data_IF_700078240759
#
_entry.id   IF_700078240759
#
_cell.length_a   1.000
_cell.length_b   1.000
_cell.length_c   1.000
_cell.angle_alpha   90.00
_cell.angle_beta   90.00
_cell.angle_gamma   90.00
#
_symmetry.space_group_name_H-M   'P 1'
#
loop_
_entity.id
_entity.type
_entity.pdbx_description
1 polymer ?
#
# COMPACT_ATOMS: atom_id res chain seq x y z
N UNK A 1 13.33 45.20 27.31
CA UNK A 1 13.55 44.34 26.85
C UNK A 1 15.16 43.57 26.71
N UNK A 2 14.92 42.75 27.33
CA UNK A 2 15.74 41.26 26.81
C UNK A 2 15.84 40.56 26.55
N UNK A 3 16.19 39.83 26.23
CA UNK A 3 16.22 38.34 25.11
C UNK A 3 16.64 37.55 26.25
N UNK A 4 15.55 36.18 26.49
CA UNK A 4 16.04 35.29 27.11
C UNK A 4 15.05 33.80 25.86
N UNK A 5 15.87 33.15 25.26
CA UNK A 5 15.39 32.25 24.83
C UNK A 5 16.01 30.81 25.19
N UNK A 6 14.74 30.24 25.92
CA UNK A 6 15.35 28.88 26.27
C UNK A 6 14.08 27.84 25.77
N UNK A 7 14.97 28.04 24.31
CA UNK A 7 14.25 26.38 23.52
C UNK A 7 15.36 25.13 23.52
N UNK A 8 15.22 24.79 24.48
CA UNK A 8 16.02 23.49 24.88
C UNK A 8 14.92 22.20 24.68
N UNK A 9 14.67 22.08 23.56
CA UNK A 9 13.65 21.37 23.20
C UNK A 9 14.66 19.84 22.84
N UNK A 10 15.13 18.53 23.87
CA UNK A 10 15.80 17.44 23.83
C UNK A 10 15.31 17.14 22.43
N UNK A 11 15.75 17.46 21.41
CA UNK A 11 16.02 16.20 20.12
C UNK A 11 16.33 14.92 20.59
N UNK A 12 15.32 14.04 19.87
CA UNK A 12 15.52 12.70 19.68
C UNK A 12 15.73 11.53 20.27
N UNK A 13 14.39 11.11 21.11
CA UNK A 13 14.31 9.98 21.59
C UNK A 13 13.58 8.90 20.12
N UNK A 14 14.77 9.00 19.66
CA UNK A 14 14.37 7.53 18.92
C UNK A 14 15.19 6.58 19.15
N UNK A 15 14.81 5.59 20.10
CA UNK A 15 14.76 4.22 20.72
C UNK A 15 15.09 3.57 18.47
N UNK A 16 16.40 3.54 18.20
CA UNK A 16 16.12 2.40 17.69
C UNK A 16 16.06 1.03 17.96
N UNK A 17 15.09 0.59 18.21
CA UNK A 17 14.40 -0.71 18.49
C UNK A 17 14.28 -1.01 16.80
N UNK A 18 15.30 -1.60 15.94
CA UNK A 18 15.45 -2.39 15.34
C UNK A 18 15.48 -3.85 15.64
N UNK A 19 14.41 -4.64 15.05
CA UNK A 19 14.75 -6.28 14.51
C UNK A 19 13.64 -6.67 13.92
N UNK A 20 12.06 -5.93 14.05
CA UNK A 20 11.20 -6.67 12.88
C UNK A 20 10.31 -5.63 12.10
N UNK A 21 10.01 -4.19 12.64
CA UNK A 21 9.14 -3.51 12.08
C UNK A 21 9.95 -3.07 10.98
N UNK A 22 11.51 -2.55 10.38
CA UNK A 22 11.74 -1.40 9.66
C UNK A 22 11.35 -2.45 8.47
N UNK A 23 11.89 -3.47 8.36
CA UNK A 23 12.04 -4.15 6.51
C UNK A 23 10.78 -4.80 6.13
N UNK A 24 9.63 -4.80 7.01
CA UNK A 24 8.11 -4.98 6.91
C UNK A 24 8.10 -4.03 6.49
N UNK A 25 7.68 -2.97 6.41
CA UNK A 25 7.32 -1.52 6.53
C UNK A 25 7.69 -0.88 5.17
N UNK A 26 9.33 -1.04 4.86
CA UNK A 26 9.96 -0.71 3.74
C UNK A 26 9.73 -2.00 2.16
N UNK A 27 9.22 -2.74 2.49
CA UNK A 27 8.38 -3.89 1.99
C UNK A 27 7.31 -3.68 1.23
N UNK A 28 5.94 -2.79 2.64
CA UNK A 28 5.20 -2.67 2.14
C UNK A 28 4.85 -1.16 1.58
N UNK A 29 5.45 -0.47 2.20
CA UNK A 29 5.39 0.67 1.07
C UNK A 29 5.95 0.38 -0.36
N UNK A 30 6.98 -0.27 -0.22
CA UNK A 30 7.14 -0.24 -2.07
C UNK A 30 5.99 -1.26 -2.60
N UNK A 31 5.87 -2.29 -2.24
CA UNK A 31 4.51 -2.94 -2.88
C UNK A 31 3.08 -1.54 -3.08
N UNK A 32 2.93 -0.73 -2.43
CA UNK A 32 1.73 0.44 -2.03
C UNK A 32 2.03 1.07 -3.55
N UNK A 33 3.67 1.63 -3.66
CA UNK A 33 4.13 2.34 -4.85
C UNK A 33 3.64 1.73 -5.95
N UNK A 34 4.16 0.82 -5.87
CA UNK A 34 4.28 -0.27 -7.21
C UNK A 34 2.97 -0.53 -7.54
N UNK A 35 1.88 -0.41 -6.41
CA UNK A 35 0.43 -0.56 -7.21
C UNK A 35 0.06 0.66 -7.60
N UNK A 36 0.44 1.68 -7.38
CA UNK A 36 -0.15 3.06 -8.09
C UNK A 36 0.02 2.95 -9.25
N UNK A 37 0.97 2.05 -10.16
CA UNK A 37 1.80 1.84 -11.59
C UNK A 37 0.34 0.69 -12.21
N UNK A 38 -0.18 0.39 -11.31
CA UNK A 38 -0.78 -0.99 -11.69
C UNK A 38 -1.87 -0.89 -12.98
N UNK A 39 -1.71 -1.98 -13.62
CA UNK A 39 -2.85 -2.14 -15.08
C UNK A 39 -4.46 -1.34 -14.91
N UNK A 40 -5.14 -1.46 -13.57
CA UNK A 40 -6.04 -0.75 -13.40
C UNK A 40 -5.60 0.98 -13.31
N UNK A 41 -5.22 1.32 -13.04
CA UNK A 41 -4.15 2.71 -13.21
C UNK A 41 -4.40 3.05 -14.41
N UNK A 42 -4.24 1.97 -15.43
CA UNK A 42 -4.09 2.81 -16.90
C UNK A 42 -5.36 3.15 -17.71
N UNK A 43 -5.23 4.46 -17.35
CA UNK A 43 -6.19 4.85 -18.18
C UNK A 43 -6.58 4.80 -19.74
N UNK A 44 -5.38 5.07 -20.34
CA UNK A 44 -5.49 4.78 -21.87
C UNK A 44 -5.41 3.98 -22.52
N UNK A 45 -5.01 2.31 -21.82
CA UNK A 45 -5.92 0.83 -22.13
C UNK A 45 -7.41 0.97 -22.33
N UNK A 46 -7.65 1.79 -20.98
CA UNK A 46 -9.25 1.53 -21.01
C UNK A 46 -9.62 2.11 -21.72
N UNK A 47 -9.39 3.01 -21.81
CA UNK A 47 -10.22 4.10 -22.97
C UNK A 47 -10.12 3.29 -23.94
N UNK A 48 -9.21 2.67 -24.70
CA UNK A 48 -8.99 1.80 -25.39
C UNK A 48 -9.70 1.07 -25.76
N UNK A 49 -9.70 0.00 -25.31
CA UNK A 49 -11.10 -0.72 -25.01
C UNK A 49 -12.51 -0.64 -25.17
N UNK A 50 -12.76 0.42 -24.11
CA UNK A 50 -13.80 1.01 -24.35
C UNK A 50 -14.17 1.54 -25.27
N UNK A 51 -13.76 2.29 -26.41
CA UNK A 51 -13.25 2.45 -27.92
C UNK A 51 -13.83 1.36 -28.95
N UNK A 52 -13.69 0.31 -28.82
CA UNK A 52 -13.59 -0.71 -29.58
C UNK A 52 -15.04 -1.08 -30.30
N UNK A 53 -15.02 -1.09 -31.14
CA UNK A 53 -16.34 -0.97 -31.72
C UNK A 53 -17.29 -2.30 -31.54
N UNK A 54 -18.51 -1.87 -31.82
CA UNK A 54 -19.64 -3.20 -31.14
C UNK A 54 -19.32 -3.91 -32.14
N UNK A 55 -19.23 -3.96 -33.44
CA UNK A 55 -18.66 -5.52 -34.75
C UNK A 55 -17.76 -6.23 -34.17
N UNK A 56 -16.53 -5.51 -33.14
CA UNK A 56 -15.73 -6.67 -32.85
C UNK A 56 -16.20 -7.36 -31.36
N UNK A 57 -17.12 -7.09 -30.24
CA UNK A 57 -17.82 -8.30 -30.02
C UNK A 57 -19.33 -8.46 -30.45
N UNK A 58 -20.45 -8.32 -30.91
CA UNK A 58 -21.24 -8.89 -31.51
C UNK A 58 -20.93 -9.21 -32.65
N UNK A 59 -21.32 -10.87 -33.06
CA UNK A 59 -21.69 -11.49 -33.97
C UNK A 59 -23.09 -11.05 -35.14
N UNK A 60 -23.69 -10.65 -34.31
CA UNK A 60 -25.17 -10.77 -34.92
C UNK A 60 -24.83 -9.52 -36.03
N UNK A 61 -24.05 -8.15 -36.27
CA UNK A 61 -23.56 -7.27 -36.52
C UNK A 61 -22.23 -7.57 -37.88
N UNK A 62 -22.07 -8.83 -37.94
CA UNK A 62 -21.45 -9.32 -39.31
C UNK A 62 -22.10 -9.35 -40.19
N UNK A 63 -23.67 -9.94 -40.14
CA UNK A 63 -24.63 -9.86 -41.37
C UNK A 63 -24.54 -8.04 -41.84
N UNK A 64 -24.20 -7.20 -41.62
CA UNK A 64 -24.01 -5.64 -41.89
C UNK A 64 -22.81 -5.80 -42.92
N UNK A 65 -21.71 -6.56 -42.64
CA UNK A 65 -20.58 -6.73 -43.73
C UNK A 65 -21.28 -6.92 -45.30
N UNK A 66 -21.10 -6.73 -46.33
CA UNK A 66 -21.44 -6.59 -47.39
C UNK A 66 -20.33 -6.76 -48.40
N UNK A 67 -19.45 -6.20 -48.22
CA UNK A 67 -18.32 -5.98 -49.04
C UNK A 67 -17.08 -6.58 -48.14
N UNK A 68 -15.98 -6.88 -49.32
CA UNK A 68 -14.58 -7.52 -48.74
C UNK A 68 -13.95 -6.89 -47.82
N UNK A 69 -13.59 -5.83 -48.41
CA UNK A 69 -12.72 -4.39 -47.72
C UNK A 69 -13.40 -4.35 -46.86
N UNK A 70 -14.84 -4.38 -45.88
CA UNK A 70 -15.05 -3.82 -44.30
C UNK A 70 -15.07 -5.62 -43.20
N UNK A 71 -15.20 -6.05 -44.50
CA UNK A 71 -14.89 -8.06 -43.96
C UNK A 71 -13.19 -7.56 -43.18
N UNK A 72 -12.40 -7.41 -43.75
CA UNK A 72 -10.85 -7.38 -44.04
C UNK A 72 -10.12 -6.23 -43.07
N UNK A 73 -11.19 -4.79 -42.97
CA UNK A 73 -10.43 -4.18 -41.76
C UNK A 73 -10.85 -4.27 -40.62
N UNK A 74 -12.64 -4.87 -40.44
CA UNK A 74 -12.88 -5.66 -39.40
C UNK A 74 -11.87 -7.11 -38.47
N UNK A 75 -11.47 -7.68 -39.53
CA UNK A 75 -10.83 -8.62 -39.15
C UNK A 75 -9.32 -8.36 -38.67
N UNK A 76 -9.10 -6.93 -38.72
CA UNK A 76 -8.05 -6.64 -38.06
C UNK A 76 -8.01 -5.78 -37.11
N UNK A 77 -9.04 -5.24 -36.89
CA UNK A 77 -9.42 -4.30 -35.67
C UNK A 77 -9.71 -5.48 -34.71
N UNK A 78 -10.53 -6.86 -34.87
CA UNK A 78 -11.00 -7.85 -34.17
C UNK A 78 -9.45 -8.36 -33.52
N UNK A 79 -8.30 -8.55 -34.28
CA UNK A 79 -7.23 -9.01 -33.69
C UNK A 79 -6.25 -8.41 -33.05
N UNK A 80 -6.29 -6.94 -33.46
CA UNK A 80 -5.74 -6.11 -32.38
C UNK A 80 -6.50 -5.65 -31.13
N UNK A 81 -7.61 -5.70 -31.18
CA UNK A 81 -8.61 -5.93 -29.68
C UNK A 81 -8.33 -6.92 -28.93
N UNK A 82 -8.43 -7.86 -29.70
CA UNK A 82 -7.66 -9.83 -28.64
C UNK A 82 -6.36 -9.70 -27.96
N UNK A 83 -5.30 -9.17 -29.00
CA UNK A 83 -4.15 -8.92 -28.79
C UNK A 83 -4.22 -7.41 -27.51
N UNK A 84 -4.64 -6.66 -27.58
CA UNK A 84 -4.97 -6.11 -26.80
C UNK A 84 -5.92 -6.17 -25.30
N UNK A 85 -6.74 -6.66 -25.39
CA UNK A 85 -7.73 -7.64 -24.24
C UNK A 85 -6.70 -8.29 -23.77
N UNK A 86 -6.04 -9.58 -24.34
CA UNK A 86 -5.50 -10.81 -23.71
C UNK A 86 -4.00 -10.03 -23.00
N UNK A 87 -3.27 -8.85 -23.00
CA UNK A 87 -2.71 -8.15 -22.62
C UNK A 87 -2.82 -7.45 -21.47
N UNK A 88 -4.33 -6.63 -21.41
CA UNK A 88 -4.94 -6.41 -19.99
C UNK A 88 -5.28 -7.39 -19.29
N UNK A 89 -5.79 -8.14 -19.46
CA UNK A 89 -6.20 -9.42 -18.69
C UNK A 89 -5.04 -9.88 -17.61
N UNK A 90 -4.20 -10.30 -18.37
CA UNK A 90 -2.92 -10.39 -18.14
C UNK A 90 -2.29 -9.93 -17.24
N UNK A 91 -2.10 -8.19 -17.64
CA UNK A 91 -1.55 -7.38 -16.47
C UNK A 91 -2.70 -7.28 -15.42
N UNK A 92 -3.70 -7.26 -15.50
CA UNK A 92 -4.89 -7.62 -14.72
C UNK A 92 -4.96 -8.31 -13.74
N UNK A 93 -4.68 -9.72 -14.21
CA UNK A 93 -4.93 -10.81 -13.46
C UNK A 93 -3.42 -10.86 -12.16
N UNK A 94 -2.12 -10.74 -13.04
CA UNK A 94 -1.04 -10.26 -11.92
C UNK A 94 -1.30 -8.94 -11.02
N UNK A 95 -1.66 -8.24 -11.44
CA UNK A 95 -2.39 -7.16 -10.13
C UNK A 95 -3.15 -7.68 -8.98
N UNK A 96 -3.92 -8.50 -9.44
CA UNK A 96 -4.95 -9.11 -8.60
C UNK A 96 -4.52 -9.88 -7.62
N UNK A 97 -3.40 -10.44 -8.12
CA UNK A 97 -2.49 -11.09 -6.75
C UNK A 97 -1.75 -10.70 -6.20
N UNK A 98 -0.75 -9.43 -7.02
CA UNK A 98 -0.21 -8.52 -5.80
C UNK A 98 -1.15 -7.90 -5.29
N UNK A 99 -2.61 -7.03 -5.11
CA UNK A 99 -3.35 -6.60 -4.03
C UNK A 99 -3.65 -7.86 -3.24
N UNK A 100 -4.16 -9.25 -3.30
CA UNK A 100 -3.94 -10.24 -2.47
C UNK A 100 -2.70 -10.60 -1.37
N UNK A 101 -1.42 -10.54 -2.02
CA UNK A 101 -0.17 -10.41 -1.48
C UNK A 101 0.00 -8.99 -0.33
N UNK A 102 -0.34 -8.25 -1.21
CA UNK A 102 -0.32 -7.14 -0.17
C UNK A 102 -1.45 -6.89 1.25
N UNK A 103 -2.78 -7.35 0.68
CA UNK A 103 -3.82 -7.72 1.94
C UNK A 103 -3.05 -8.69 2.54
N UNK A 104 -2.44 -9.32 2.46
CA UNK A 104 -1.55 -10.61 3.59
C UNK A 104 -0.50 -9.77 4.27
N UNK A 105 0.18 -8.86 3.74
CA UNK A 105 1.30 -8.11 3.99
C UNK A 105 0.68 -6.80 5.32
N UNK A 106 -0.02 -6.47 4.99
CA UNK A 106 -1.03 -5.28 5.43
C UNK A 106 -1.73 -6.15 6.75
N UNK A 107 -2.46 -7.60 6.87
CA UNK A 107 -2.52 -7.91 7.80
C UNK A 107 -1.44 -8.49 9.05
N UNK A 108 -0.43 -8.91 8.65
CA UNK A 108 0.54 -9.23 9.36
C UNK A 108 1.47 -8.16 9.49
N UNK A 109 1.35 -6.94 9.05
CA UNK A 109 2.45 -5.79 9.47
C UNK A 109 1.22 -5.03 10.57
N UNK A 110 0.01 -5.06 10.71
CA UNK A 110 -1.05 -4.67 11.71
C UNK A 110 -0.91 -5.32 12.83
N UNK A 111 -0.62 -6.80 12.73
CA UNK A 111 -0.60 -7.79 14.22
C UNK A 111 0.83 -7.54 14.70
N UNK A 112 1.98 -7.31 14.06
CA UNK A 112 3.28 -6.93 14.62
C UNK A 112 3.41 -5.95 15.19
N UNK A 113 2.73 -4.61 14.51
CA UNK A 113 2.59 -3.27 14.84
C UNK A 113 1.67 -3.50 16.20
N UNK A 114 0.55 -4.38 16.55
CA UNK A 114 0.25 -4.00 17.86
C UNK A 114 0.94 -5.42 18.89
N UNK A 115 1.41 -6.03 18.49
CA UNK A 115 2.87 -6.99 19.47
C UNK A 115 3.85 -5.75 20.33
N UNK A 116 4.40 -4.64 18.66
CA UNK A 116 5.50 -4.18 19.29
C UNK A 116 4.19 -3.35 20.56
N UNK A 117 3.25 -2.56 20.13
CA UNK A 117 2.93 -1.40 21.10
C UNK A 117 2.55 -1.85 22.06
N UNK A 118 1.87 -3.46 22.67
CA UNK A 118 1.97 -3.92 23.69
C UNK A 118 3.31 -3.99 24.59
N UNK A 119 4.48 -4.48 23.50
CA UNK A 119 5.58 -4.43 24.42
C UNK A 119 5.93 -3.21 24.73
N UNK A 120 5.59 -2.31 24.47
CA UNK A 120 6.09 -0.89 24.11
C UNK A 120 5.41 -0.27 25.80
N UNK A 121 4.09 -0.37 25.46
CA UNK A 121 3.17 0.11 26.59
C UNK A 121 4.16 -0.60 28.01
N UNK A 122 3.92 -2.16 28.10
CA UNK A 122 4.51 -2.68 28.99
C UNK A 122 5.93 -2.57 29.70
N UNK A 123 6.93 -1.93 28.74
CA UNK A 123 7.80 -1.52 29.16
C UNK A 123 8.04 -0.26 29.36
N UNK A 124 7.20 1.03 29.26
CA UNK A 124 6.91 2.04 29.81
C UNK A 124 6.32 2.21 30.89
N UNK A 125 5.02 1.41 31.30
CA UNK A 125 4.50 1.19 32.76
C UNK A 125 5.69 0.60 33.59
N UNK A 126 6.77 -0.29 33.84
CA UNK A 126 8.30 -0.59 34.02
C UNK A 126 9.10 0.53 34.49
N UNK A 127 8.79 1.25 33.22
CA UNK A 127 10.09 2.37 33.83
C UNK A 127 9.23 3.74 34.84
N UNK A 128 8.03 3.85 34.71
CA UNK A 128 6.91 4.61 35.56
C UNK A 128 7.45 4.35 36.62
N UNK A 129 6.69 2.96 37.12
CA UNK A 129 6.84 2.41 38.65
C UNK A 129 8.43 2.35 39.09
N UNK A 130 9.25 2.18 38.45
CA UNK A 130 10.69 2.69 39.01
C UNK A 130 11.13 3.89 39.21
N UNK A 131 10.05 5.20 39.03
CA UNK A 131 10.04 6.38 39.46
C UNK A 131 9.74 6.54 40.25
N UNK A 132 8.99 5.77 41.50
CA UNK A 132 8.15 5.89 42.49
C UNK A 132 9.31 6.16 43.76
N UNK A 133 9.07 7.17 43.77
CA UNK A 133 10.45 7.45 45.18
C UNK A 133 9.91 6.81 46.36
N UNK A 134 10.82 6.00 46.59
CA UNK A 134 11.05 5.31 48.08
C UNK A 134 10.60 6.20 49.47
N UNK A 135 9.74 5.50 50.11
CA UNK A 135 8.85 6.20 50.94
C UNK A 135 9.97 6.13 52.44
N UNK A 136 10.09 7.41 52.70
CA UNK A 136 9.99 8.26 53.79
C UNK A 136 11.71 8.01 54.63
N UNK A 137 12.77 8.24 54.70
CA UNK A 137 13.68 8.80 55.46
C UNK A 137 13.78 9.94 55.91
N UNK A 138 12.45 10.71 56.64
CA UNK A 138 13.09 11.26 57.53
C UNK A 138 11.88 11.20 58.97
N UNK A 139 12.52 10.25 59.88
CA UNK A 139 12.51 10.13 61.08
C UNK A 139 13.65 10.26 62.14
N UNK A 140 14.56 11.03 61.81
CA UNK A 140 16.14 10.76 62.86
C UNK A 140 16.35 12.51 63.49
N UNK A 141 15.36 13.27 63.20
CA UNK A 141 15.16 14.81 64.08
C UNK A 141 14.53 14.94 65.07
N UNK A 142 14.47 13.44 66.03
CA UNK A 142 13.92 14.15 67.62
C UNK A 142 14.66 13.06 68.58
N UNK A 143 16.11 13.45 68.86
CA UNK A 143 17.19 12.85 69.93
C UNK A 143 18.15 14.02 70.69
#
# INVERSE_FOLDING_TARGET
MQEEEDDDYPGSYSPQDANAGPLLAEDLIKALQDLENAASGDATVRQKIASLPQEVQDVSLLEKITDKEAAERLSKTVDEACLLLAEYNGRLAAELEDRRQLARMLIEYTQTQKDVLTEKEKKLEVSNGCSDPAPQTQQTLCS
#
